data_IF_376826208544
#
_entry.id   IF_376826208544
#
_cell.length_a   1.000
_cell.length_b   1.000
_cell.length_c   1.000
_cell.angle_alpha   90.00
_cell.angle_beta   90.00
_cell.angle_gamma   90.00
#
_symmetry.space_group_name_H-M   'P 1'
#
loop_
_entity.id
_entity.type
_entity.pdbx_description
1 polymer ?
#
# COMPACT_ATOMS: atom_id res chain seq x y z
N UNK A 1 -1.30 11.26 -26.93
CA UNK A 1 -0.04 12.21 -26.72
C UNK A 1 -0.01 11.75 -25.24
N UNK A 2 -0.51 11.81 -24.39
CA UNK A 2 -0.24 11.46 -22.87
C UNK A 2 0.47 10.08 -22.37
N UNK A 3 0.15 8.41 -22.94
CA UNK A 3 0.72 7.44 -22.49
C UNK A 3 1.82 7.14 -22.62
N UNK A 4 2.60 7.76 -23.42
CA UNK A 4 4.25 7.62 -23.86
C UNK A 4 5.04 8.29 -22.58
N UNK A 5 4.50 9.18 -22.80
CA UNK A 5 4.79 10.35 -21.58
C UNK A 5 5.31 10.06 -20.29
N UNK A 6 3.91 9.04 -19.99
CA UNK A 6 3.61 8.51 -18.99
C UNK A 6 4.17 6.89 -18.62
N UNK A 7 4.12 6.26 -19.52
CA UNK A 7 4.97 5.56 -19.35
C UNK A 7 6.17 5.68 -19.04
N UNK A 8 7.27 6.43 -19.68
CA UNK A 8 8.98 7.57 -19.55
C UNK A 8 8.42 7.42 -17.86
N UNK A 9 7.72 8.39 -17.40
CA UNK A 9 7.82 8.78 -16.39
C UNK A 9 7.92 7.35 -15.19
N UNK A 10 7.01 6.49 -14.98
CA UNK A 10 6.93 5.53 -14.88
C UNK A 10 8.32 5.02 -14.73
N UNK A 11 8.83 4.58 -15.91
CA UNK A 11 10.52 3.86 -16.12
C UNK A 11 11.49 4.85 -15.67
N UNK A 12 11.21 5.90 -15.44
CA UNK A 12 12.58 6.88 -14.67
C UNK A 12 12.29 6.69 -13.50
N UNK A 13 11.00 6.78 -12.89
CA UNK A 13 10.82 6.90 -11.11
C UNK A 13 11.24 5.49 -10.73
N UNK A 14 11.17 3.96 -11.33
CA UNK A 14 11.18 2.29 -11.40
C UNK A 14 12.81 2.58 -11.32
N UNK A 15 13.78 2.91 -12.31
CA UNK A 15 14.84 3.07 -12.26
C UNK A 15 15.23 3.90 -10.97
N UNK A 16 14.87 4.49 -10.45
CA UNK A 16 15.58 5.61 -9.25
C UNK A 16 15.26 4.97 -8.19
N UNK A 17 13.83 4.31 -7.67
CA UNK A 17 13.42 3.62 -6.58
C UNK A 17 14.49 1.86 -6.72
N UNK A 18 14.47 1.25 -7.85
CA UNK A 18 15.66 0.07 -7.79
C UNK A 18 16.85 0.22 -7.09
N UNK A 19 17.39 1.84 -7.56
CA UNK A 19 18.67 1.84 -7.19
C UNK A 19 18.88 2.16 -5.77
N UNK A 20 18.11 2.28 -5.02
CA UNK A 20 17.80 2.65 -3.60
C UNK A 20 17.98 1.49 -2.54
N UNK A 21 19.31 1.47 -2.51
CA UNK A 21 19.60 0.72 -1.24
C UNK A 21 19.36 1.85 0.38
N UNK A 22 18.67 1.41 1.08
CA UNK A 22 18.85 1.57 2.54
C UNK A 22 18.88 1.02 3.53
N UNK A 23 19.51 -0.06 3.42
CA UNK A 23 20.37 -0.56 4.36
C UNK A 23 21.41 -0.13 4.66
N UNK A 24 22.20 0.61 3.25
CA UNK A 24 23.63 0.69 3.62
C UNK A 24 23.39 2.80 4.02
N UNK A 25 22.46 3.71 3.98
CA UNK A 25 22.09 4.57 3.96
C UNK A 25 21.51 5.66 5.27
N UNK A 26 22.46 6.74 5.94
CA UNK A 26 21.86 7.04 7.13
C UNK A 26 20.73 8.08 6.30
N UNK A 27 21.09 8.84 4.75
CA UNK A 27 19.91 9.73 4.44
C UNK A 27 18.91 9.18 3.63
N UNK A 28 17.30 9.37 4.50
CA UNK A 28 16.15 8.98 3.61
C UNK A 28 15.73 9.65 3.23
N UNK A 29 16.20 11.03 2.88
CA UNK A 29 15.51 11.88 1.84
C UNK A 29 15.00 11.61 0.81
N UNK A 30 16.08 10.74 0.32
CA UNK A 30 15.82 10.26 -1.26
C UNK A 30 14.55 9.10 -1.36
N UNK A 31 14.53 8.96 -0.65
CA UNK A 31 13.14 7.90 -0.54
C UNK A 31 11.69 8.24 -0.27
N UNK A 32 11.93 9.42 0.70
CA UNK A 32 10.61 9.57 0.98
C UNK A 32 10.51 10.84 -0.12
N UNK A 33 11.27 11.39 -0.81
CA UNK A 33 10.92 12.31 -2.25
C UNK A 33 10.58 11.08 -3.42
N UNK A 34 10.76 10.08 -3.20
CA UNK A 34 10.39 9.02 -4.35
C UNK A 34 9.38 8.32 -4.06
N UNK A 35 8.76 8.37 -3.01
CA UNK A 35 7.22 7.53 -2.26
C UNK A 35 6.62 9.08 -2.56
N UNK A 36 6.91 10.20 -2.24
CA UNK A 36 5.61 10.72 -2.45
C UNK A 36 5.83 11.60 -3.69
N UNK A 37 6.94 11.49 -4.53
CA UNK A 37 6.87 11.60 -5.89
C UNK A 37 6.56 10.61 -6.83
N UNK A 38 5.90 9.94 -6.49
CA UNK A 38 5.24 8.49 -7.18
C UNK A 38 4.61 8.64 -8.09
N UNK A 39 4.87 8.66 -9.48
CA UNK A 39 3.76 8.60 -10.71
C UNK A 39 2.40 8.74 -10.55
N UNK A 40 1.49 9.44 -10.35
CA UNK A 40 0.00 9.15 -10.01
C UNK A 40 -0.61 8.72 -10.64
N UNK A 41 -0.32 8.15 -12.19
CA UNK A 41 -0.86 7.18 -13.20
C UNK A 41 -1.09 5.68 -12.46
N UNK A 42 0.52 5.39 -11.60
CA UNK A 42 0.47 3.97 -11.34
C UNK A 42 -1.20 3.55 -10.19
N UNK A 43 -1.52 4.91 -9.68
CA UNK A 43 -2.82 4.91 -8.59
C UNK A 43 -3.96 5.24 -9.57
N UNK A 44 -3.59 5.47 -10.76
CA UNK A 44 -4.92 5.36 -11.80
C UNK A 44 -5.62 4.64 -12.32
N UNK A 45 -6.47 4.35 -13.23
CA UNK A 45 -7.24 3.23 -13.75
C UNK A 45 -6.50 2.53 -14.72
N UNK A 46 -6.28 1.36 -15.00
CA UNK A 46 -5.28 0.31 -15.60
C UNK A 46 -4.88 0.84 -16.79
N UNK A 47 -3.69 1.51 -17.04
CA UNK A 47 -2.91 1.91 -18.47
C UNK A 47 -2.13 0.87 -18.68
N UNK A 48 -1.39 0.03 -18.09
CA UNK A 48 -0.41 -1.14 -18.47
C UNK A 48 -0.76 -2.95 -17.83
N UNK A 49 -0.67 -3.43 -18.09
CA UNK A 49 -0.15 -5.13 -17.60
C UNK A 49 0.84 -5.23 -16.28
N UNK A 50 1.53 -4.21 -16.11
CA UNK A 50 2.76 -4.29 -15.10
C UNK A 50 1.82 -3.34 -13.68
N UNK A 51 1.23 -2.73 -13.73
CA UNK A 51 0.64 -1.69 -12.91
C UNK A 51 0.83 -2.22 -11.66
N UNK A 52 0.10 -3.60 -11.18
CA UNK A 52 0.34 -4.06 -9.47
C UNK A 52 2.01 -4.31 -9.59
N UNK A 53 3.05 -4.43 -10.51
CA UNK A 53 4.23 -4.46 -10.12
C UNK A 53 4.98 -2.59 -9.37
N UNK A 54 3.92 -2.03 -10.48
CA UNK A 54 4.46 -0.41 -10.24
C UNK A 54 3.92 0.00 -8.71
N UNK A 55 2.86 -0.48 -8.05
CA UNK A 55 1.84 0.01 -7.04
C UNK A 55 3.26 -1.13 -5.87
N UNK A 56 3.77 -2.72 -6.35
CA UNK A 56 4.30 -3.21 -5.39
C UNK A 56 5.66 -2.53 -5.26
N UNK A 57 6.64 -1.90 -6.14
CA UNK A 57 7.61 -1.21 -5.85
C UNK A 57 7.65 0.59 -5.33
N UNK A 58 6.27 0.65 -5.04
CA UNK A 58 6.10 1.52 -4.32
C UNK A 58 5.87 1.21 -2.67
N UNK A 59 4.74 0.22 -2.53
CA UNK A 59 4.81 -0.65 -1.28
C UNK A 59 5.85 -1.37 -0.44
N UNK A 60 6.98 -1.05 -1.29
CA UNK A 60 8.03 -1.75 -1.04
C UNK A 60 9.09 -0.82 -0.27
N UNK A 61 9.08 0.73 -1.17
CA UNK A 61 9.58 2.11 -0.61
C UNK A 61 8.81 2.22 0.54
N UNK A 62 7.87 1.84 0.88
CA UNK A 62 7.03 2.44 2.06
C UNK A 62 7.42 1.34 3.42
N UNK A 63 7.20 0.34 2.94
CA UNK A 63 8.35 -0.41 3.92
C UNK A 63 9.68 -0.43 3.91
N UNK A 64 10.58 0.03 3.40
CA UNK A 64 11.80 -0.09 3.81
C UNK A 64 11.98 1.64 4.81
N UNK A 65 11.04 2.29 4.94
CA UNK A 65 10.69 3.55 5.22
C UNK A 65 10.27 2.96 6.73
N UNK A 66 9.42 2.43 6.45
CA UNK A 66 8.63 1.92 8.36
C UNK A 66 9.87 0.95 9.02
N UNK A 67 10.99 0.10 8.02
CA UNK A 67 11.68 -0.30 8.46
C UNK A 67 12.98 0.49 9.41
N UNK A 68 13.59 1.79 8.67
CA UNK A 68 14.36 2.49 9.00
C UNK A 68 13.81 3.54 10.06
N UNK A 69 12.56 3.89 10.68
CA UNK A 69 12.48 4.74 11.21
C UNK A 69 11.98 3.59 12.91
N UNK A 70 11.52 2.70 12.49
CA UNK A 70 11.55 1.18 13.62
C UNK A 70 12.77 1.27 14.39
N UNK A 71 13.80 0.71 13.17
CA UNK A 71 15.35 0.49 13.88
C UNK A 71 15.93 1.88 14.39
N UNK A 72 15.47 2.91 14.04
CA UNK A 72 15.99 3.77 14.60
C UNK A 72 15.19 4.54 16.10
N UNK A 73 14.39 3.47 16.58
CA UNK A 73 13.40 4.16 17.67
C UNK A 73 11.99 5.07 17.36
N UNK A 74 12.01 5.52 15.91
CA UNK A 74 10.68 6.30 16.15
C UNK A 74 9.67 5.27 15.74
N UNK A 75 9.11 4.78 16.59
CA UNK A 75 7.80 3.88 16.25
C UNK A 75 6.60 4.81 15.83
N UNK A 76 6.14 5.70 16.21
CA UNK A 76 4.98 6.08 16.13
C UNK A 76 5.23 7.13 14.34
N UNK A 77 6.33 7.03 14.16
CA UNK A 77 6.38 7.95 12.57
C UNK A 77 7.16 6.33 11.49
N UNK A 78 7.06 5.35 12.25
CA UNK A 78 6.99 4.18 11.52
C UNK A 78 5.51 3.74 11.10
N UNK A 79 4.80 3.58 12.54
CA UNK A 79 3.04 3.12 12.24
C UNK A 79 2.30 4.60 11.12
N UNK A 80 2.88 5.77 11.40
CA UNK A 80 2.40 6.24 9.90
C UNK A 80 2.65 5.85 8.82
N UNK A 81 3.50 5.83 8.24
CA UNK A 81 3.84 5.20 7.13
C UNK A 81 3.03 4.04 6.98
N UNK A 82 2.68 3.29 7.79
CA UNK A 82 2.47 1.76 7.54
C UNK A 82 0.52 2.46 7.64
N UNK A 83 0.22 3.18 7.98
CA UNK A 83 -1.42 3.94 8.35
C UNK A 83 -1.18 4.34 6.40
N UNK A 84 -0.51 5.53 6.33
CA UNK A 84 -0.27 5.75 4.81
C UNK A 84 -0.61 5.00 3.86
N UNK A 85 0.38 3.96 3.66
CA UNK A 85 0.18 2.95 3.01
C UNK A 85 -1.07 2.19 2.72
N UNK A 86 -1.44 1.83 3.98
CA UNK A 86 -2.83 1.31 4.30
C UNK A 86 -4.15 2.32 3.56
N UNK A 87 -3.70 3.35 3.76
CA UNK A 87 -5.43 3.95 3.21
C UNK A 87 -5.19 4.45 1.65
N UNK A 88 -3.99 4.21 0.93
CA UNK A 88 -3.72 4.53 0.04
C UNK A 88 -4.65 2.94 -0.95
N UNK A 89 -4.00 1.66 -0.02
CA UNK A 89 -4.37 0.53 -0.90
C UNK A 89 -5.92 0.50 -0.82
N UNK A 90 -6.28 1.03 0.78
CA UNK A 90 -7.88 1.21 0.60
C UNK A 90 -8.75 2.66 -0.58
N UNK A 91 -8.02 2.98 -0.63
CA UNK A 91 -9.02 4.34 -1.98
C UNK A 91 -8.61 3.58 -3.23
N UNK A 92 -7.86 2.97 -3.44
CA UNK A 92 -7.20 2.26 -4.85
C UNK A 92 -8.19 0.83 -5.04
N UNK A 93 -8.58 -0.12 -3.81
CA UNK A 93 -9.38 -0.60 -4.08
C UNK A 93 -11.19 -0.31 -4.31
N UNK A 94 -11.63 0.57 -3.84
CA UNK A 94 -12.89 1.43 -3.86
C UNK A 94 -12.77 2.45 -5.16
N UNK A 95 -12.03 2.37 -5.80
CA UNK A 95 -11.94 3.35 -7.14
C UNK A 95 -12.53 2.89 -8.26
N UNK A 96 -13.98 3.39 -8.68
CA UNK A 96 -15.13 2.90 -9.63
C UNK A 96 -13.99 2.20 -10.52
N UNK A 97 -13.30 3.30 -10.97
CA UNK A 97 -11.90 3.23 -12.47
C UNK A 97 -11.15 2.30 -12.45
N UNK A 98 -10.96 1.74 -11.15
CA UNK A 98 -10.02 0.84 -11.21
C UNK A 98 -10.21 -1.11 -11.29
N UNK A 99 -9.04 -1.35 -12.15
CA UNK A 99 -9.63 -2.87 -13.02
C UNK A 99 -9.73 -3.73 -11.70
N UNK A 100 -10.28 -4.69 -11.89
CA UNK A 100 -11.04 -6.06 -10.40
C UNK A 100 -9.62 -6.29 -10.14
N UNK A 101 -8.99 -6.91 -10.82
CA UNK A 101 -7.63 -7.51 -10.47
C UNK A 101 -7.05 -6.88 -9.25
N UNK A 102 -6.44 -5.44 -10.14
CA UNK A 102 -6.39 -4.27 -9.01
C UNK A 102 -6.49 -4.51 -7.51
N UNK A 103 -8.23 -4.42 -7.60
CA UNK A 103 -8.89 -4.47 -6.65
C UNK A 103 -8.57 -5.87 -5.86
N UNK A 104 -9.19 -6.78 -5.97
CA UNK A 104 -8.74 -7.97 -5.83
C UNK A 104 -7.32 -8.31 -4.94
N UNK A 105 -6.55 -7.63 -5.63
CA UNK A 105 -5.17 -7.53 -5.24
C UNK A 105 -4.43 -6.63 -4.04
N UNK A 106 -5.26 -5.56 -3.77
CA UNK A 106 -5.61 -4.22 -3.11
C UNK A 106 -6.27 -5.12 -1.59
N UNK A 107 -6.76 -5.54 -1.96
CA UNK A 107 -7.89 -6.13 -0.57
C UNK A 107 -6.99 -6.93 -0.61
N UNK A 108 -6.50 -8.11 -0.62
CA UNK A 108 -5.17 -9.51 0.27
C UNK A 108 -3.88 -8.86 0.44
N UNK A 109 -3.56 -7.68 0.35
CA UNK A 109 -2.57 -6.94 0.80
C UNK A 109 -3.43 -6.30 1.89
N UNK A 110 -3.98 -5.80 1.86
CA UNK A 110 -4.75 -4.82 3.39
C UNK A 110 -4.87 -6.04 4.31
N UNK A 111 -5.93 -7.29 4.20
CA UNK A 111 -5.70 -8.14 4.89
C UNK A 111 -4.33 -8.60 5.75
N UNK A 112 -3.79 -8.49 5.09
CA UNK A 112 -1.95 -8.74 5.44
C UNK A 112 -1.75 -7.20 6.24
N UNK A 113 -1.76 -6.77 6.01
CA UNK A 113 -1.14 -5.83 6.08
C UNK A 113 -2.00 -5.16 7.72
N UNK A 114 -3.15 -5.23 8.32
CA UNK A 114 -3.92 -5.62 9.14
C UNK A 114 -3.58 -5.79 10.17
N UNK A 115 -3.06 -7.37 10.33
CA UNK A 115 -2.35 -8.20 10.48
C UNK A 115 -0.97 -7.87 11.46
N UNK A 116 -0.40 -7.64 10.47
CA UNK A 116 0.90 -6.49 10.54
C UNK A 116 0.91 -5.50 11.15
N UNK A 117 0.10 -4.47 11.20
CA UNK A 117 -0.21 -2.95 11.98
C UNK A 117 -0.76 -3.76 13.43
N UNK A 118 -1.50 -4.65 13.61
CA UNK A 118 -1.84 -4.97 14.75
C UNK A 118 -0.80 -5.90 16.10
N UNK A 119 0.10 -6.77 15.14
CA UNK A 119 0.84 -7.52 15.48
C UNK A 119 2.24 -5.98 16.26
N UNK A 120 2.17 -4.93 15.44
CA UNK A 120 3.11 -3.45 15.55
C UNK A 120 2.58 -3.23 16.96
N UNK A 121 1.57 -2.98 16.80
CA UNK A 121 0.81 -1.99 18.28
C UNK A 121 1.02 -2.98 19.43
N UNK A 122 0.87 -3.90 19.12
CA UNK A 122 0.68 -5.23 20.31
C UNK A 122 2.26 -5.47 20.62
N UNK A 123 3.33 -5.26 20.03
CA UNK A 123 4.97 -5.18 20.36
C UNK A 123 5.05 -4.13 20.93
N UNK A 124 4.53 -2.47 21.31
CA UNK A 124 4.88 -1.64 21.99
C UNK A 124 4.73 -1.39 23.55
N UNK A 125 5.24 -0.71 23.83
CA UNK A 125 5.58 -1.15 25.56
C UNK A 125 4.34 -0.02 25.87
N UNK A 126 3.81 0.89 25.35
CA UNK A 126 2.99 2.00 25.65
C UNK A 126 1.38 1.89 25.61
N UNK A 127 0.61 1.88 26.15
CA UNK A 127 -0.94 1.38 26.72
C UNK A 127 -1.59 2.27 25.58
N UNK A 128 -1.28 3.32 25.16
CA UNK A 128 -1.53 4.12 23.80
C UNK A 128 -1.82 3.07 22.41
N UNK A 129 -1.10 2.00 22.36
CA UNK A 129 -1.27 1.62 21.25
C UNK A 129 -1.99 0.32 20.97
N UNK A 130 -2.81 0.18 22.41
CA UNK A 130 -4.05 -0.68 22.62
C UNK A 130 -5.09 -0.01 22.23
N UNK A 131 -4.96 1.54 22.23
CA UNK A 131 -6.54 2.32 21.67
C UNK A 131 -5.92 2.53 19.86
N UNK A 132 -4.97 2.66 20.14
CA UNK A 132 -4.71 2.72 18.06
C UNK A 132 -4.89 1.36 17.92
N UNK A 133 -4.88 -0.21 18.17
CA UNK A 133 -5.04 -1.45 17.69
C UNK A 133 -6.63 -1.43 17.76
N UNK A 134 -7.48 -1.07 18.74
CA UNK A 134 -9.30 -0.63 18.68
C UNK A 134 -9.42 -0.05 17.51
N UNK A 135 -8.99 0.99 17.51
CA UNK A 135 -9.43 1.85 16.37
C UNK A 135 -8.88 1.26 15.30
N UNK A 136 -8.09 0.85 14.98
CA UNK A 136 -7.64 -0.09 13.25
C UNK A 136 -8.48 -1.14 13.23
N UNK A 137 -8.47 -2.07 14.44
CA UNK A 137 -9.88 -2.61 13.89
C UNK A 137 -11.21 -2.14 13.81
N UNK A 138 -11.63 -1.02 14.52
CA UNK A 138 -13.12 -0.95 14.30
C UNK A 138 -13.01 -0.14 12.53
N UNK A 139 -12.06 0.85 12.30
CA UNK A 139 -11.56 1.27 10.67
C UNK A 139 -11.70 0.00 9.86
N UNK A 140 -11.24 -1.15 9.83
CA UNK A 140 -10.62 -2.06 8.71
C UNK A 140 -12.30 -2.74 8.79
N UNK A 141 -12.90 -2.72 9.80
CA UNK A 141 -14.27 -4.10 9.74
C UNK A 141 -15.31 -3.02 9.48
N UNK A 142 -15.51 -1.95 9.52
CA UNK A 142 -16.13 -0.30 8.50
C UNK A 142 -15.66 -0.77 7.34
N UNK A 143 -14.65 -0.87 6.72
CA UNK A 143 -14.20 -0.32 5.64
C UNK A 143 -14.44 -1.71 4.95
N UNK A 144 -14.50 -3.03 5.58
CA UNK A 144 -14.78 -3.95 5.02
C UNK A 144 -16.46 -4.39 4.48
N UNK A 145 -17.20 -3.64 5.38
CA UNK A 145 -18.49 -3.55 5.65
C UNK A 145 -19.14 -2.71 4.44
N UNK A 146 -18.41 -1.55 5.00
CA UNK A 146 -18.64 -0.72 3.27
C UNK A 146 -18.47 -1.51 1.36
N UNK A 147 -17.59 -2.37 1.70
CA UNK A 147 -17.54 -2.98 -0.07
C UNK A 147 -18.28 -4.37 0.40
N UNK A 148 -19.18 -4.93 1.39
CA UNK A 148 -19.86 -5.97 1.66
C UNK A 148 -20.40 -6.73 0.01
N UNK A 149 -20.98 -5.56 -1.04
CA UNK A 149 -21.58 -6.08 -2.41
C UNK A 149 -20.37 -6.62 -3.15
N UNK A 150 -18.62 -5.98 -3.05
CA UNK A 150 -18.29 -5.99 -4.02
C UNK A 150 -16.97 -7.22 -3.63
N UNK A 151 -16.86 -7.51 -2.70
CA UNK A 151 -16.37 -8.54 -1.64
C UNK A 151 -17.58 -10.15 -2.61
N UNK A 152 -18.34 -9.89 -2.57
CA UNK A 152 -19.50 -11.16 -2.59
C UNK A 152 -19.44 -11.54 -4.90
N UNK A 153 -19.29 -10.11 -5.07
CA UNK A 153 -18.78 -10.29 -6.71
C UNK A 153 -17.74 -10.97 -7.41
N UNK A 154 -16.53 -10.92 -6.37
CA UNK A 154 -15.34 -11.27 -6.54
C UNK A 154 -15.33 -13.13 -6.39
N UNK A 155 -16.20 -13.42 -5.64
CA UNK A 155 -16.08 -14.84 -5.40
C UNK A 155 -16.69 -15.95 -6.28
N UNK A 156 -17.70 -14.87 -7.27
CA UNK A 156 -18.39 -15.85 -8.58
C UNK A 156 -18.31 -16.13 -9.65
N UNK A 157 -16.99 -16.03 -10.15
CA UNK A 157 -16.31 -16.16 -11.55
C UNK A 157 -15.54 -17.73 -11.12
N UNK A 158 -16.51 -18.97 -10.26
CA UNK A 158 -16.32 -19.60 -10.91
C UNK A 158 -17.44 -20.94 -10.78
N UNK A 159 -18.30 -20.75 -11.72
CA UNK A 159 -18.91 -21.88 -12.41
C UNK A 159 -18.14 -22.75 -13.39
N UNK A 160 -17.61 -23.68 -13.30
CA UNK A 160 -17.07 -24.45 -14.58
C UNK A 160 -18.40 -24.17 -15.40
N UNK A 161 -18.36 -24.58 -16.83
CA UNK A 161 -19.21 -25.31 -17.87
C UNK A 161 -19.30 -26.82 -17.87
N UNK A 162 -20.47 -27.07 -17.46
CA UNK A 162 -21.48 -28.36 -17.71
C UNK A 162 -21.22 -28.83 -18.91
#
# INVERSE_FOLDING_TARGET
>A
MNDIENKHNVDCWLKSVSKLDLKLKSDINPAIQLLNGAPQVIFGPVITESQNEDIAYWLELCQQLVNFYQNNGDYELAFRYKQFCYSKLQALAIAPQQDEAIKRWCIKKLEIMIINMLEYCQQQPTVVWQNESQQLIDAHVHYMQSMNHQNLSLGSVFVAPQ
#
